data_IF_334751817428
#
_entry.id   IF_334751817428
#
_cell.length_a   1.000
_cell.length_b   1.000
_cell.length_c   1.000
_cell.angle_alpha   90.00
_cell.angle_beta   90.00
_cell.angle_gamma   90.00
#
_symmetry.space_group_name_H-M   'P 1'
#
loop_
_entity.id
_entity.type
_entity.pdbx_description
1 polymer ?
#
# COMPACT_ATOMS: atom_id res chain seq x y z
N UNK A 1 3.97 -17.20 12.13
CA UNK A 1 4.41 -18.02 10.99
C UNK A 1 3.88 -18.14 9.38
N UNK A 2 4.44 -18.66 8.60
CA UNK A 2 4.39 -18.30 6.98
C UNK A 2 2.83 -17.95 7.03
N UNK A 3 1.56 -18.50 7.57
CA UNK A 3 0.15 -17.42 7.35
C UNK A 3 0.01 -16.05 7.31
N UNK A 4 0.86 -15.62 8.41
CA UNK A 4 1.00 -14.05 9.01
C UNK A 4 2.19 -13.49 8.22
N UNK A 5 2.23 -13.98 6.98
CA UNK A 5 3.19 -13.59 5.78
C UNK A 5 2.47 -13.17 5.01
N UNK A 6 1.48 -14.17 4.56
CA UNK A 6 0.88 -14.42 3.97
C UNK A 6 -0.61 -13.66 3.55
N UNK A 7 -0.81 -13.04 4.95
CA UNK A 7 -1.70 -11.87 5.30
C UNK A 7 -1.29 -10.60 5.27
N UNK A 8 0.31 -10.19 5.40
CA UNK A 8 0.63 -9.29 4.79
C UNK A 8 1.17 -8.84 3.57
N UNK A 9 1.01 -9.81 2.72
CA UNK A 9 1.42 -9.73 1.41
C UNK A 9 -0.23 -9.44 1.24
N UNK A 10 -1.40 -10.12 1.44
CA UNK A 10 -2.62 -9.90 1.09
C UNK A 10 -3.02 -8.34 1.15
N UNK A 11 -2.78 -7.98 2.47
CA UNK A 11 -3.07 -6.72 2.86
C UNK A 11 -2.11 -5.36 2.01
N UNK A 12 -0.95 -6.05 1.92
CA UNK A 12 -0.25 -4.88 0.69
C UNK A 12 -0.94 -4.87 -0.54
N UNK A 13 -1.25 -6.10 -1.07
CA UNK A 13 -1.86 -6.09 -2.16
C UNK A 13 -3.13 -5.41 -2.27
N UNK A 14 -4.02 -5.32 -1.50
CA UNK A 14 -5.17 -4.72 -1.18
C UNK A 14 -5.13 -2.92 -1.24
N UNK A 15 -4.11 -2.34 -0.38
CA UNK A 15 -3.46 -1.17 -0.61
C UNK A 15 -2.86 -1.05 -2.14
N UNK A 16 -2.06 -1.82 -2.23
CA UNK A 16 -2.24 -1.17 -3.98
C UNK A 16 -2.98 -1.42 -4.64
N UNK A 17 -4.35 -2.29 -4.67
CA UNK A 17 -5.24 -1.86 -5.80
C UNK A 17 -6.57 -0.42 -5.31
N UNK A 18 -6.22 -0.69 -3.68
CA UNK A 18 -6.65 1.10 -3.33
C UNK A 18 -5.90 2.31 -3.78
N UNK A 19 -4.72 2.44 -3.76
CA UNK A 19 -3.97 3.41 -4.68
C UNK A 19 -4.72 3.59 -5.94
N UNK A 20 -4.83 2.29 -6.86
CA UNK A 20 -4.44 2.37 -8.60
C UNK A 20 -5.92 2.87 -8.70
N UNK A 21 -7.03 2.99 -7.52
CA UNK A 21 -8.65 3.28 -7.63
C UNK A 21 -8.51 4.29 -7.27
N UNK A 22 -8.34 5.22 -6.55
CA UNK A 22 -7.72 7.01 -6.13
C UNK A 22 -7.13 7.60 -7.40
N UNK A 23 -6.61 7.06 -7.66
CA UNK A 23 -5.48 7.35 -8.89
C UNK A 23 -6.17 7.81 -10.20
N UNK A 24 -7.09 6.66 -10.26
CA UNK A 24 -8.18 6.45 -11.30
C UNK A 24 -9.49 7.89 -11.07
N UNK A 25 -9.69 8.10 -9.84
CA UNK A 25 -10.23 8.61 -9.53
C UNK A 25 -9.92 10.43 -9.33
N UNK A 26 -8.51 10.56 -9.18
CA UNK A 26 -8.22 11.92 -9.19
C UNK A 26 -7.92 12.07 -10.95
N UNK A 27 -8.11 11.49 -12.00
CA UNK A 27 -8.09 11.63 -13.16
C UNK A 27 -9.25 11.81 -13.42
N UNK A 28 -10.25 11.10 -13.08
CA UNK A 28 -11.92 11.68 -13.50
C UNK A 28 -11.90 12.74 -12.87
N UNK A 29 -11.62 13.47 -11.69
CA UNK A 29 -11.92 14.97 -10.94
C UNK A 29 -10.92 15.80 -12.37
N UNK A 30 -10.13 15.31 -12.76
CA UNK A 30 -9.58 16.31 -13.59
C UNK A 30 -9.87 16.61 -14.75
N UNK A 31 -10.98 15.42 -15.49
CA UNK A 31 -11.83 15.62 -16.53
C UNK A 31 -13.44 16.55 -16.11
N UNK A 32 -13.69 16.32 -15.54
CA UNK A 32 -14.93 16.91 -14.53
C UNK A 32 -14.34 18.26 -14.39
N UNK A 33 -12.81 18.85 -14.00
CA UNK A 33 -12.57 20.17 -13.80
C UNK A 33 -12.53 21.01 -15.54
N UNK A 34 -11.93 20.15 -16.37
CA UNK A 34 -12.05 20.44 -17.55
C UNK A 34 -13.19 20.78 -18.00
N UNK A 35 -14.21 19.94 -17.85
CA UNK A 35 -15.66 20.05 -18.57
C UNK A 35 -16.16 21.05 -17.51
N UNK A 36 -15.90 21.84 -16.72
CA UNK A 36 -16.87 22.75 -15.51
C UNK A 36 -17.30 22.06 -14.62
N UNK A 37 -16.98 20.79 -14.45
CA UNK A 37 -18.44 20.03 -13.61
C UNK A 37 -17.59 19.78 -12.05
N UNK A 38 -16.31 20.28 -12.07
CA UNK A 38 -15.46 19.75 -11.06
C UNK A 38 -14.49 21.50 -10.82
N UNK A 39 -14.81 21.52 -9.41
CA UNK A 39 -13.83 22.36 -8.84
C UNK A 39 -12.20 22.11 -8.77
N UNK A 40 -11.62 23.38 -8.40
CA UNK A 40 -9.95 22.52 -8.02
C UNK A 40 -9.65 21.95 -6.74
N UNK A 41 -10.59 22.93 -6.03
CA UNK A 41 -10.35 21.94 -4.70
C UNK A 41 -11.14 20.44 -4.69
N UNK A 42 -11.74 20.39 -5.62
CA UNK A 42 -12.29 18.44 -5.57
C UNK A 42 -10.84 17.86 -5.61
N UNK A 43 -9.80 18.21 -7.42
CA UNK A 43 -9.02 17.80 -7.75
C UNK A 43 -7.90 17.34 -6.49
N UNK A 44 -7.72 18.18 -5.58
CA UNK A 44 -6.57 18.51 -4.54
C UNK A 44 -7.14 17.43 -3.15
N UNK A 45 -8.33 17.63 -3.03
CA UNK A 45 -8.79 16.26 -2.07
C UNK A 45 -8.72 15.22 -2.41
N UNK A 46 -9.10 14.52 -3.92
CA UNK A 46 -8.91 13.48 -4.51
C UNK A 46 -7.01 13.13 -4.62
N UNK A 47 -6.55 14.21 -4.76
CA UNK A 47 -4.67 14.38 -4.93
C UNK A 47 -4.30 13.59 -3.47
N UNK A 48 -5.04 14.64 -2.51
CA UNK A 48 -4.70 13.75 -1.11
C UNK A 48 -5.27 12.30 -0.22
N UNK A 49 -6.65 12.34 -0.94
CA UNK A 49 -6.92 10.91 -0.85
C UNK A 49 -5.77 9.77 -0.96
N UNK A 50 -5.70 10.13 -2.56
CA UNK A 50 -4.19 9.30 -3.22
C UNK A 50 -3.34 9.21 -2.11
N UNK A 51 -2.29 10.82 -1.94
CA UNK A 51 -1.28 10.64 -0.85
C UNK A 51 -1.04 9.50 0.26
N UNK A 52 -2.84 9.92 0.95
CA UNK A 52 -3.03 9.22 2.37
C UNK A 52 -2.86 7.44 2.28
N UNK A 53 -3.41 7.09 0.82
CA UNK A 53 -2.87 5.76 0.74
C UNK A 53 -1.59 5.10 0.32
N UNK A 54 -1.09 5.72 -0.30
CA UNK A 54 0.16 5.74 -0.74
C UNK A 54 1.32 5.72 0.57
N UNK A 55 1.10 5.89 1.16
CA UNK A 55 1.38 6.44 2.70
C UNK A 55 1.08 5.25 3.80
N UNK A 56 -0.25 4.27 3.59
CA UNK A 56 -0.55 3.06 4.10
C UNK A 56 -0.04 2.46 3.64
N UNK A 57 -0.22 2.27 2.23
CA UNK A 57 0.59 0.99 1.47
C UNK A 57 2.16 1.09 1.78
N UNK A 58 3.13 1.95 1.99
CA UNK A 58 4.52 2.35 2.20
C UNK A 58 4.31 0.98 3.85
N UNK A 59 3.36 1.63 4.47
CA UNK A 59 3.35 0.90 6.02
C UNK A 59 3.33 -0.50 5.55
N UNK A 60 2.00 -0.41 4.80
CA UNK A 60 1.86 -2.12 4.81
C UNK A 60 2.78 -2.96 4.87
N UNK A 61 3.52 -2.39 3.14
CA UNK A 61 5.10 -3.32 2.98
C UNK A 61 6.14 -3.05 3.86
N UNK A 62 6.02 -1.80 4.95
CA UNK A 62 7.34 -1.95 5.91
C UNK A 62 6.52 -3.24 7.08
N UNK A 63 5.46 -3.35 7.15
CA UNK A 63 4.94 -4.12 7.92
C UNK A 63 5.30 -5.91 7.49
N UNK A 64 5.03 -5.67 5.99
CA UNK A 64 5.56 -7.17 5.41
C UNK A 64 7.17 -7.61 5.61
N UNK A 65 7.61 -6.38 5.23
CA UNK A 65 9.20 -6.80 5.78
C UNK A 65 9.49 -7.53 6.89
N UNK A 66 9.46 -7.36 8.08
CA UNK A 66 9.42 -6.69 9.48
C UNK A 66 8.87 -8.30 9.48
N UNK A 67 7.69 -8.81 9.39
CA UNK A 67 7.19 -10.02 9.28
C UNK A 67 8.19 -10.73 8.61
N UNK A 68 8.53 -10.91 7.43
CA UNK A 68 9.51 -11.70 6.51
C UNK A 68 10.72 -11.20 7.70
N UNK A 69 11.60 -10.64 8.60
CA UNK A 69 12.60 -10.86 8.92
C UNK A 69 12.24 -12.02 10.37
N UNK A 70 11.53 -11.08 10.81
CA UNK A 70 10.42 -12.12 11.93
C UNK A 70 10.44 -13.85 11.57
N UNK A 71 10.07 -13.60 10.77
CA UNK A 71 10.19 -15.10 10.29
C UNK A 71 11.26 -16.01 10.08
N UNK A 72 12.24 -15.42 9.62
CA UNK A 72 13.94 -15.82 9.10
C UNK A 72 14.31 -16.10 10.63
N UNK A 73 14.19 -15.27 11.59
CA UNK A 73 14.86 -15.68 12.96
C UNK A 73 13.94 -16.38 13.68
N UNK A 74 12.66 -16.60 13.55
CA UNK A 74 12.20 -17.38 14.64
C UNK A 74 12.20 -18.85 13.67
N UNK A 75 12.84 -19.20 12.33
CA UNK A 75 12.92 -20.37 12.04
C UNK A 75 14.48 -20.90 12.20
N UNK A 76 15.14 -20.11 13.06
CA UNK A 76 16.76 -20.40 13.65
C UNK A 76 17.78 -19.25 12.64
N UNK A 77 17.48 -18.37 12.22
CA UNK A 77 18.12 -17.67 11.37
C UNK A 77 19.78 -18.19 10.50
N UNK A 78 19.82 -19.68 10.04
CA UNK A 78 20.43 -20.06 9.66
C UNK A 78 21.38 -20.80 10.29
N UNK A 79 20.95 -20.98 11.87
CA UNK A 79 21.86 -21.39 12.22
C UNK A 79 21.99 -23.16 12.90
N UNK A 80 21.74 -24.25 11.43
CA UNK A 80 22.13 -25.28 11.39
C UNK A 80 23.35 -25.35 10.32
N UNK A 81 24.78 -24.79 10.61
CA UNK A 81 26.03 -24.91 9.95
C UNK A 81 26.91 -23.88 10.62
N UNK A 82 26.92 -24.80 12.16
CA UNK A 82 27.98 -24.66 12.45
C UNK A 82 28.20 -25.58 13.89
N UNK A 83 29.04 -26.37 13.93
CA UNK A 83 29.10 -27.79 14.71
C UNK A 83 29.04 -27.38 16.06
#
# INVERSE_FOLDING_TARGET
GLKGLENYRAAAELRAREVDQLRKAVATSNELFVAGYASYLEIITAQRSVLEAELSLADARQAQLLQSVNLYRALGGGWRTAD
#
